data_IF_966650986462
#
_entry.id   IF_966650986462
#
_cell.length_a   1.000
_cell.length_b   1.000
_cell.length_c   1.000
_cell.angle_alpha   90.00
_cell.angle_beta   90.00
_cell.angle_gamma   90.00
#
_symmetry.space_group_name_H-M   'P 1'
#
loop_
_entity.id
_entity.type
_entity.pdbx_description
1 polymer ?
#
# COMPACT_ATOMS: atom_id res chain seq x y z
N UNK A 1 -9.45 -27.10 4.79
CA UNK A 1 -10.64 -26.52 4.85
C UNK A 1 -10.29 -25.02 5.09
N UNK A 2 -11.15 -24.10 4.21
CA UNK A 2 -10.98 -22.79 4.56
C UNK A 2 -12.12 -21.89 4.35
N UNK A 3 -12.25 -21.58 5.47
CA UNK A 3 -13.60 -20.75 6.01
C UNK A 3 -13.67 -19.76 5.07
N UNK A 4 -14.00 -18.85 3.89
CA UNK A 4 -14.23 -17.44 3.42
C UNK A 4 -15.57 -17.09 4.48
N UNK A 5 -14.83 -16.66 5.16
CA UNK A 5 -15.58 -15.43 6.14
C UNK A 5 -16.04 -14.16 4.96
N UNK A 6 -16.99 -14.46 4.50
CA UNK A 6 -17.38 -12.78 3.75
C UNK A 6 -17.99 -11.71 4.55
N UNK A 7 -16.68 -10.77 4.52
CA UNK A 7 -17.01 -9.53 5.09
C UNK A 7 -17.96 -9.00 4.06
N UNK A 8 -19.11 -8.70 4.43
CA UNK A 8 -20.22 -7.62 3.99
C UNK A 8 -19.86 -6.10 4.30
N UNK A 9 -19.16 -5.56 3.93
CA UNK A 9 -19.09 -3.69 4.49
C UNK A 9 -20.37 -3.32 3.48
N UNK A 10 -21.46 -2.95 4.71
CA UNK A 10 -22.08 -2.26 4.22
C UNK A 10 -22.17 -0.55 4.06
N UNK A 11 -22.37 -0.22 3.37
CA UNK A 11 -21.68 1.21 2.93
C UNK A 11 -23.32 2.02 2.92
N UNK A 12 -23.12 2.84 3.82
CA UNK A 12 -23.72 4.46 4.04
C UNK A 12 -23.16 5.64 2.58
N UNK A 13 -23.93 5.21 2.08
CA UNK A 13 -23.71 6.18 0.51
C UNK A 13 -24.48 7.56 1.11
N UNK A 14 -23.65 8.42 1.81
CA UNK A 14 -24.18 9.81 2.05
C UNK A 14 -23.66 10.93 0.54
N UNK A 15 -24.62 10.67 -0.61
CA UNK A 15 -24.95 11.57 -1.62
C UNK A 15 -23.60 11.52 -2.60
N UNK A 16 -23.40 10.71 -3.20
CA UNK A 16 -22.16 10.73 -4.13
C UNK A 16 -23.18 9.73 -5.39
N UNK A 17 -23.36 10.84 -6.49
CA UNK A 17 -24.24 10.05 -7.78
C UNK A 17 -23.74 8.90 -7.88
N UNK A 18 -24.36 8.06 -8.72
CA UNK A 18 -24.02 7.11 -9.41
C UNK A 18 -23.77 7.54 -10.91
N UNK A 19 -23.05 8.78 -11.04
CA UNK A 19 -22.17 9.04 -12.55
C UNK A 19 -20.88 8.13 -12.45
N UNK A 20 -21.19 7.46 -13.94
CA UNK A 20 -19.67 7.45 -14.13
C UNK A 20 -18.57 7.91 -14.12
N UNK A 21 -17.30 7.90 -13.56
CA UNK A 21 -16.15 9.35 -13.27
C UNK A 21 -16.31 9.43 -14.53
N UNK A 22 -15.83 11.18 -14.19
CA UNK A 22 -16.13 12.30 -15.05
C UNK A 22 -14.05 11.64 -15.22
N UNK A 23 -13.66 11.05 -16.72
CA UNK A 23 -12.62 11.04 -16.78
C UNK A 23 -11.75 12.42 -17.27
N UNK A 24 -12.37 13.33 -17.29
CA UNK A 24 -11.70 14.50 -17.76
C UNK A 24 -10.74 14.75 -16.95
N UNK A 25 -10.78 14.47 -15.60
CA UNK A 25 -9.40 14.40 -14.47
C UNK A 25 -9.55 13.94 -13.49
N UNK A 26 -8.05 14.01 -12.68
CA UNK A 26 -7.78 12.76 -11.66
C UNK A 26 -9.10 13.28 -10.88
N UNK A 27 -9.46 12.26 -10.00
CA UNK A 27 -10.54 12.93 -9.42
C UNK A 27 -10.18 11.79 -7.88
N UNK A 28 -10.70 12.95 -7.12
CA UNK A 28 -10.27 12.03 -5.60
C UNK A 28 -12.13 11.79 -5.12
N UNK A 29 -11.99 10.41 -4.29
CA UNK A 29 -13.19 9.82 -3.46
C UNK A 29 -12.92 10.42 -2.11
N UNK A 30 -13.94 10.46 -1.14
CA UNK A 30 -13.59 10.11 0.24
C UNK A 30 -14.98 9.32 0.36
N UNK A 31 -14.90 8.12 1.23
CA UNK A 31 -15.62 7.27 1.72
C UNK A 31 -15.85 7.10 3.24
N UNK A 32 -16.96 6.83 3.71
CA UNK A 32 -17.33 6.16 5.29
C UNK A 32 -17.55 4.91 4.77
N UNK A 33 -16.77 3.76 5.40
CA UNK A 33 -17.38 2.37 5.60
C UNK A 33 -17.84 2.07 6.50
N UNK A 34 -19.08 1.51 7.42
CA UNK A 34 -18.60 0.68 8.59
C UNK A 34 -18.38 -0.55 8.35
N UNK A 35 -17.77 -0.58 9.81
CA UNK A 35 -17.00 -1.82 9.64
C UNK A 35 -17.58 -2.97 10.98
N UNK A 36 -17.28 -4.59 10.90
CA UNK A 36 -17.88 -5.54 11.80
C UNK A 36 -17.07 -5.12 13.69
N UNK A 37 -17.96 -5.06 14.59
CA UNK A 37 -17.26 -5.27 15.82
C UNK A 37 -16.49 -6.69 15.96
N UNK A 38 -15.52 -6.32 16.91
CA UNK A 38 -15.10 -5.57 17.65
C UNK A 38 -13.96 -4.70 17.17
N UNK A 39 -14.47 -3.44 17.38
CA UNK A 39 -13.33 -2.51 16.65
C UNK A 39 -13.36 -1.17 16.56
N UNK A 40 -12.99 -0.08 15.89
CA UNK A 40 -13.51 0.82 15.07
C UNK A 40 -15.13 0.74 14.39
N UNK A 41 -16.25 1.37 14.68
CA UNK A 41 -17.36 1.19 13.73
C UNK A 41 -17.34 1.42 12.33
N UNK A 42 -16.46 2.14 12.36
CA UNK A 42 -16.01 3.06 10.82
C UNK A 42 -14.93 2.88 10.75
N UNK A 43 -14.84 3.15 8.96
CA UNK A 43 -13.02 3.73 8.35
C UNK A 43 -13.17 5.07 7.60
N UNK A 44 -12.14 5.80 6.97
CA UNK A 44 -12.37 6.30 6.30
C UNK A 44 -11.26 6.37 5.08
N UNK A 45 -12.05 5.82 3.73
CA UNK A 45 -11.52 5.81 3.08
C UNK A 45 -10.90 6.68 1.87
N UNK A 46 -9.72 6.87 1.11
CA UNK A 46 -9.57 7.83 0.14
C UNK A 46 -9.06 6.82 -1.07
N UNK A 47 -9.94 7.31 -2.18
CA UNK A 47 -9.19 6.62 -3.22
C UNK A 47 -8.96 7.71 -4.16
N UNK A 48 -7.88 7.74 -5.27
CA UNK A 48 -7.17 8.68 -6.18
C UNK A 48 -7.30 7.72 -7.54
N UNK A 49 -8.06 8.27 -8.81
CA UNK A 49 -8.52 7.45 -9.87
C UNK A 49 -7.33 8.84 -10.75
N UNK A 50 -6.48 7.69 -11.56
CA UNK A 50 -5.65 8.68 -12.98
C UNK A 50 -6.79 8.92 -13.94
N UNK A 51 -6.76 10.10 -14.46
CA UNK A 51 -7.86 10.59 -15.80
C UNK A 51 -7.86 9.79 -16.87
N UNK A 52 -6.98 9.11 -17.21
CA UNK A 52 -7.21 7.68 -18.12
C UNK A 52 -8.37 7.01 -17.46
N UNK A 53 -8.98 6.91 -16.32
CA UNK A 53 -10.23 6.57 -16.38
C UNK A 53 -9.89 4.19 -16.57
N UNK A 54 -8.96 4.22 -16.78
CA UNK A 54 -8.75 2.75 -16.56
C UNK A 54 -9.53 1.56 -16.28
N UNK A 55 -10.92 1.15 -16.30
CA UNK A 55 -11.13 0.04 -15.28
C UNK A 55 -10.23 -0.74 -14.56
N UNK A 56 -8.89 -1.22 -15.68
CA UNK A 56 -7.81 -2.03 -14.74
C UNK A 56 -6.61 -1.14 -14.37
N UNK A 57 -7.02 0.26 -14.06
CA UNK A 57 -6.12 0.73 -13.61
C UNK A 57 -5.27 -0.19 -12.21
N UNK A 58 -3.62 -0.09 -12.06
CA UNK A 58 -3.20 -0.55 -11.10
C UNK A 58 -3.40 0.05 -9.93
N UNK A 59 -2.78 -0.44 -8.82
CA UNK A 59 -3.27 0.39 -7.46
C UNK A 59 -2.20 0.32 -6.50
N UNK A 60 -2.13 1.66 -5.92
CA UNK A 60 -0.69 1.92 -4.68
C UNK A 60 -1.50 1.79 -3.42
N UNK A 61 -1.32 0.81 -3.08
CA UNK A 61 -2.02 0.81 -1.21
C UNK A 61 -1.45 1.72 -0.46
N UNK A 62 -1.56 2.29 -0.19
CA UNK A 62 -0.32 3.48 1.41
C UNK A 62 -0.53 3.14 2.74
N UNK A 63 0.37 2.99 3.64
CA UNK A 63 0.48 2.99 4.87
C UNK A 63 1.49 3.94 5.62
N UNK A 64 0.90 4.16 6.49
CA UNK A 64 1.29 5.17 7.44
C UNK A 64 2.29 4.54 9.20
N UNK A 65 3.31 5.09 10.09
CA UNK A 65 3.07 4.54 11.16
C UNK A 65 2.02 4.76 12.03
N UNK A 66 1.96 4.06 13.30
CA UNK A 66 1.00 4.09 14.40
C UNK A 66 1.16 5.49 15.47
N UNK A 67 2.33 6.26 15.09
CA UNK A 67 2.75 7.08 15.94
C UNK A 67 1.82 8.32 16.29
N UNK A 68 1.51 9.03 17.16
CA UNK A 68 0.52 9.95 17.33
C UNK A 68 1.15 11.24 16.52
N UNK A 69 -0.10 11.84 15.74
CA UNK A 69 0.38 12.51 14.69
C UNK A 69 0.52 12.73 13.57
N UNK A 70 1.26 11.22 13.39
CA UNK A 70 1.66 10.79 11.83
C UNK A 70 0.92 9.66 11.37
N UNK A 71 -0.22 9.23 12.15
CA UNK A 71 -1.13 7.67 11.75
C UNK A 71 -2.03 8.17 10.51
N UNK A 72 -2.11 9.02 9.76
CA UNK A 72 -3.08 9.35 8.56
C UNK A 72 -2.43 8.23 7.23
N UNK A 73 -2.63 7.47 6.62
CA UNK A 73 -2.56 7.01 5.60
C UNK A 73 -3.13 7.76 4.68
N UNK A 74 -4.13 8.54 4.77
CA UNK A 74 -4.76 9.44 3.79
C UNK A 74 -3.67 11.13 3.71
N UNK A 75 -3.24 11.40 4.75
CA UNK A 75 -2.18 12.42 4.84
C UNK A 75 -0.99 11.71 3.63
N UNK A 76 -0.30 10.57 4.06
CA UNK A 76 0.56 10.61 3.37
C UNK A 76 0.48 9.78 2.14
N UNK A 77 -0.66 9.59 1.16
CA UNK A 77 -1.40 9.34 0.33
C UNK A 77 -1.16 10.99 -0.37
N UNK A 78 -1.58 11.62 -0.02
CA UNK A 78 -1.34 13.31 -0.83
C UNK A 78 -0.05 13.33 -0.90
N UNK A 79 1.24 12.98 -0.38
CA UNK A 79 2.24 13.01 -0.70
C UNK A 79 2.56 12.53 -2.03
N UNK A 80 2.20 11.42 -2.31
CA UNK A 80 2.51 10.35 -3.26
C UNK A 80 1.66 10.65 -4.51
N UNK A 81 0.62 11.17 -4.18
CA UNK A 81 -0.69 11.27 -4.73
C UNK A 81 -0.25 11.73 -6.55
N UNK A 82 0.82 13.21 -6.31
CA UNK A 82 0.83 13.18 -7.83
C UNK A 82 2.06 12.37 -8.54
N UNK A 83 3.13 11.84 -7.87
CA UNK A 83 3.73 11.36 -9.05
C UNK A 83 3.26 9.82 -9.17
N UNK A 84 1.73 8.88 -8.34
CA UNK A 84 1.40 7.82 -8.68
C UNK A 84 0.07 8.44 -9.99
N UNK A 85 -0.73 9.32 -9.42
CA UNK A 85 -1.65 9.53 -10.95
C UNK A 85 -0.83 9.80 -12.18
N UNK A 86 0.60 10.64 -11.76
CA UNK A 86 1.04 10.78 -13.15
C UNK A 86 1.88 9.61 -14.11
N UNK A 87 1.88 8.68 -12.96
CA UNK A 87 2.35 7.43 -13.73
C UNK A 87 1.14 6.02 -14.12
N UNK A 88 -0.10 6.81 -13.83
CA UNK A 88 -1.51 6.36 -13.81
C UNK A 88 -1.27 4.99 -13.03
N UNK A 89 -1.40 5.16 -11.61
CA UNK A 89 -1.76 4.32 -10.71
C UNK A 89 -3.10 5.10 -10.41
N UNK A 90 -3.78 4.03 -9.89
CA UNK A 90 -4.79 4.32 -8.60
C UNK A 90 -4.30 4.65 -7.19
N UNK A 91 -4.60 5.12 -6.35
CA UNK A 91 -4.01 5.08 -4.91
C UNK A 91 -5.36 4.66 -4.10
N UNK A 92 -5.18 3.84 -3.04
CA UNK A 92 -6.25 3.82 -1.97
C UNK A 92 -5.39 3.89 -0.49
N UNK A 93 -6.49 4.83 0.22
CA UNK A 93 -5.78 4.73 1.45
C UNK A 93 -6.81 4.67 2.87
N UNK A 94 -6.74 3.99 3.93
CA UNK A 94 -7.71 3.58 4.58
C UNK A 94 -7.52 4.02 6.84
N UNK A 95 -7.81 4.99 6.68
CA UNK A 95 -7.41 5.08 7.99
C UNK A 95 -8.91 5.15 8.75
N UNK A 96 -8.58 4.69 10.46
CA UNK A 96 -9.51 3.65 11.29
C UNK A 96 -10.85 5.09 11.89
N UNK A 97 -11.69 5.03 12.16
CA UNK A 97 -12.58 6.18 12.39
C UNK A 97 -13.58 5.98 13.73
N UNK A 98 -13.49 6.13 14.79
CA UNK A 98 -12.35 7.37 14.80
C UNK A 98 -10.68 6.59 15.22
N UNK A 99 -9.76 7.65 15.07
CA UNK A 99 -8.71 7.14 15.01
C UNK A 99 -8.14 6.44 16.48
N UNK A 100 -7.33 5.29 15.97
CA UNK A 100 -7.41 4.58 17.42
C UNK A 100 -5.55 4.75 17.87
N UNK A 101 -5.70 4.82 19.21
CA UNK A 101 -4.50 4.58 19.91
C UNK A 101 -2.80 3.62 19.52
N UNK A 102 -1.72 4.15 19.41
CA UNK A 102 -0.90 3.09 18.77
C UNK A 102 -0.88 1.74 18.99
N UNK A 103 -1.17 1.57 20.53
CA UNK A 103 -1.22 0.00 21.01
C UNK A 103 -2.51 -0.50 20.50
N UNK A 104 -3.38 0.28 19.65
CA UNK A 104 -4.63 -0.63 19.13
C UNK A 104 -4.45 -0.62 17.24
N UNK A 105 -3.81 -0.08 17.22
CA UNK A 105 -3.38 -0.22 16.39
C UNK A 105 -2.70 -1.86 15.46
N UNK A 106 -3.56 -2.83 15.26
CA UNK A 106 -2.70 -3.90 15.24
C UNK A 106 -2.64 -4.55 13.62
N UNK A 107 -1.77 -5.30 12.84
CA UNK A 107 -1.81 -5.70 11.78
C UNK A 107 -3.53 -6.49 11.55
N UNK A 108 -4.21 -7.24 12.61
CA UNK A 108 -5.05 -7.81 12.47
C UNK A 108 -6.44 -6.40 12.29
N UNK A 109 -6.18 -5.11 12.45
CA UNK A 109 -7.07 -4.24 12.26
C UNK A 109 -6.48 -3.78 11.12
N UNK A 110 -5.73 -2.93 10.56
CA UNK A 110 -5.02 -2.91 9.61
C UNK A 110 -5.60 -3.76 8.16
N UNK A 111 -5.47 -4.95 8.42
CA UNK A 111 -5.77 -6.34 7.55
C UNK A 111 -7.27 -5.68 7.14
N UNK A 112 -8.11 -5.95 8.11
CA UNK A 112 -9.98 -5.27 8.18
C UNK A 112 -9.88 -4.85 7.59
N UNK A 113 -9.33 -3.15 7.81
CA UNK A 113 -9.20 -2.26 6.81
C UNK A 113 -8.83 -2.34 5.32
N UNK A 114 -7.60 -2.44 5.36
CA UNK A 114 -7.74 -2.45 4.10
C UNK A 114 -8.22 -3.58 3.24
N UNK A 115 -8.79 -4.62 3.56
CA UNK A 115 -10.05 -5.56 3.41
C UNK A 115 -11.31 -5.09 2.78
N UNK A 116 -11.67 -4.07 4.07
CA UNK A 116 -13.02 -3.05 4.01
C UNK A 116 -12.96 -2.12 2.84
N UNK A 117 -11.45 -1.19 2.40
CA UNK A 117 -11.50 -0.62 1.84
C UNK A 117 -11.24 -0.76 0.17
N UNK A 118 -10.69 -2.03 0.16
CA UNK A 118 -10.55 -2.42 -1.41
C UNK A 118 -11.80 -3.35 -1.81
N UNK A 119 -12.85 -3.46 -1.08
CA UNK A 119 -14.27 -4.11 -1.44
C UNK A 119 -15.22 -3.13 -1.88
N UNK A 120 -15.16 -1.79 -1.22
CA UNK A 120 -15.23 -0.61 -1.24
C UNK A 120 -15.28 -0.17 -2.59
N UNK A 121 -13.69 0.23 -2.86
CA UNK A 121 -13.08 0.53 -4.34
C UNK A 121 -13.69 -0.08 -5.45
N UNK A 122 -13.67 -1.83 -5.44
CA UNK A 122 -14.03 -2.49 -6.37
C UNK A 122 -16.19 -2.62 -6.34
N UNK A 123 -16.49 -2.07 -5.60
CA UNK A 123 -17.62 -1.83 -5.78
C UNK A 123 -17.99 -1.18 -6.94
N UNK A 124 -17.17 -0.13 -6.88
CA UNK A 124 -16.89 1.50 -7.64
C UNK A 124 -16.35 1.07 -8.93
N UNK A 125 -15.68 0.44 -9.06
CA UNK A 125 -14.86 -0.06 -10.04
C UNK A 125 -14.21 -1.70 -9.88
N UNK A 126 -14.74 -2.19 -10.78
CA UNK A 126 -14.74 -3.65 -10.68
C UNK A 126 -13.64 -4.43 -10.80
N UNK A 127 -12.81 -4.14 -11.63
CA UNK A 127 -11.81 -4.26 -12.43
C UNK A 127 -9.57 -3.94 -11.60
N UNK A 128 -10.47 -2.57 -10.54
CA UNK A 128 -9.31 -2.09 -10.11
C UNK A 128 -8.43 -2.46 -9.29
N UNK A 129 -7.09 -2.09 -9.31
CA UNK A 129 -6.02 -2.72 -9.04
C UNK A 129 -5.96 -4.85 -9.32
N UNK A 130 -6.80 -4.79 -10.19
CA UNK A 130 -6.52 -6.34 -10.78
C UNK A 130 -5.42 -6.83 -11.77
N UNK A 131 -4.91 -5.29 -12.75
CA UNK A 131 -3.64 -5.58 -13.25
C UNK A 131 -2.50 -5.44 -12.24
N UNK A 132 -2.47 -5.15 -11.08
CA UNK A 132 -1.80 -5.15 -10.41
C UNK A 132 -1.79 -4.47 -9.12
N UNK A 133 -1.56 -4.82 -7.87
CA UNK A 133 -0.92 -4.02 -6.52
C UNK A 133 0.26 -3.65 -5.92
N UNK A 134 0.35 -2.74 -5.68
CA UNK A 134 1.74 -2.11 -4.96
C UNK A 134 1.10 -1.81 -3.45
N UNK A 135 2.12 -1.87 -2.96
CA UNK A 135 2.32 -1.37 -1.44
C UNK A 135 3.34 -0.36 -1.11
N UNK A 136 3.03 0.98 -0.42
CA UNK A 136 4.09 1.90 -0.30
C UNK A 136 3.66 1.97 0.87
N UNK A 137 4.84 2.48 1.80
CA UNK A 137 4.79 3.69 3.22
C UNK A 137 5.83 3.67 3.77
N UNK A 138 5.79 4.63 4.61
CA UNK A 138 6.97 5.38 5.41
C UNK A 138 7.05 5.17 6.75
N UNK A 139 8.37 5.06 7.58
CA UNK A 139 8.58 4.45 8.60
C UNK A 139 7.58 3.24 9.10
N UNK A 140 7.13 3.20 10.45
CA UNK A 140 6.36 1.70 10.62
C UNK A 140 5.45 1.46 9.99
N UNK A 141 5.19 2.40 9.01
CA UNK A 141 4.17 2.14 7.44
C UNK A 141 4.51 1.50 6.44
N UNK A 142 5.97 1.47 6.25
CA UNK A 142 6.78 0.74 5.78
C UNK A 142 6.98 -1.03 5.79
N UNK A 143 7.07 -0.70 7.76
CA UNK A 143 6.98 -2.57 8.16
C UNK A 143 5.66 -2.91 7.96
N UNK A 144 4.48 -1.90 7.96
CA UNK A 144 2.78 -2.78 7.89
C UNK A 144 3.17 -2.85 6.01
N UNK A 145 3.25 -2.07 5.10
CA UNK A 145 3.11 -2.20 3.61
C UNK A 145 3.45 -3.78 3.69
N UNK A 146 5.02 -3.99 4.58
CA UNK A 146 5.66 -5.23 3.94
C UNK A 146 4.53 -6.58 4.41
N UNK A 147 4.45 -6.36 5.68
CA UNK A 147 2.95 -7.54 6.22
C UNK A 147 1.72 -7.51 5.16
N UNK A 148 0.94 -6.54 4.89
CA UNK A 148 -0.04 -6.34 4.03
C UNK A 148 0.23 -6.99 2.53
N UNK A 149 1.46 -6.65 2.26
CA UNK A 149 1.59 -7.37 0.55
C UNK A 149 1.54 -8.77 1.06
N UNK A 150 2.56 -9.29 2.18
CA UNK A 150 2.50 -11.05 2.25
C UNK A 150 1.18 -11.06 2.27
N UNK A 151 -0.05 -10.55 3.43
CA UNK A 151 -1.60 -10.90 3.28
C UNK A 151 -1.70 -11.09 1.91
N UNK A 152 -1.40 -10.10 1.20
CA UNK A 152 -2.50 -10.14 -0.17
C UNK A 152 -1.99 -10.94 -1.05
N UNK A 153 -0.62 -11.55 -1.26
CA UNK A 153 0.07 -12.99 -2.06
C UNK A 153 -1.06 -13.81 -1.12
N UNK A 154 -1.26 -14.14 0.01
CA UNK A 154 -1.91 -15.32 0.44
C UNK A 154 -3.00 -15.35 0.26
N UNK A 155 -3.70 -13.83 0.07
CA UNK A 155 -5.17 -14.02 -0.19
C UNK A 155 -4.90 -14.06 -1.88
N UNK A 156 -4.04 -14.60 -2.64
CA UNK A 156 -4.17 -14.79 -4.01
C UNK A 156 -4.30 -13.24 -5.11
N UNK A 157 -3.84 -12.09 -4.42
CA UNK A 157 -4.22 -11.00 -5.34
C UNK A 157 -2.70 -10.51 -5.76
N UNK A 158 -2.38 -9.85 -6.82
CA UNK A 158 -1.25 -9.70 -8.11
C UNK A 158 -0.80 -8.72 -7.15
N UNK A 159 0.27 -8.60 -6.00
CA UNK A 159 1.06 -7.98 -5.92
C UNK A 159 2.33 -8.03 -6.98
N UNK A 160 2.96 -6.56 -6.86
CA UNK A 160 3.73 -6.40 -8.25
C UNK A 160 4.72 -5.44 -7.64
N UNK A 161 5.09 -4.90 -6.15
CA UNK A 161 5.58 -4.52 -5.65
C UNK A 161 5.77 -3.93 -4.39
N UNK A 162 6.82 -3.47 -3.67
CA UNK A 162 6.81 -2.78 -2.47
C UNK A 162 7.78 -1.05 -2.51
N UNK A 163 7.06 -0.31 -2.41
CA UNK A 163 8.12 0.93 -1.94
C UNK A 163 8.12 1.43 -0.07
N UNK A 164 9.29 1.52 0.04
CA UNK A 164 9.38 1.49 1.50
C UNK A 164 10.50 2.31 2.00
N UNK A 165 9.73 3.27 2.42
CA UNK A 165 10.80 4.62 2.88
C UNK A 165 10.57 4.73 4.31
N UNK A 166 11.88 5.73 4.50
CA UNK A 166 12.31 5.48 6.08
C UNK A 166 12.41 4.46 6.65
N UNK A 167 12.75 3.01 6.27
CA UNK A 167 12.79 1.67 6.79
C UNK A 167 14.01 1.07 7.51
N UNK A 168 14.12 1.40 9.00
CA UNK A 168 15.20 0.82 9.54
C UNK A 168 15.48 -0.48 9.79
N UNK A 169 14.27 -1.45 9.16
CA UNK A 169 14.20 -2.90 9.76
C UNK A 169 13.69 -3.78 8.85
N UNK A 170 13.97 -5.20 7.98
CA UNK A 170 13.68 -5.77 7.31
C UNK A 170 12.38 -6.65 7.98
N UNK A 171 11.26 -6.45 7.53
CA UNK A 171 9.90 -6.79 7.43
C UNK A 171 8.81 -7.42 6.35
N UNK A 172 10.16 -7.72 5.27
CA UNK A 172 8.91 -8.05 4.42
C UNK A 172 9.87 -9.64 4.86
N UNK A 173 10.76 -10.40 4.76
CA UNK A 173 11.22 -11.48 5.36
C UNK A 173 10.66 -12.16 6.19
N UNK A 174 10.49 -11.67 7.39
CA UNK A 174 9.56 -12.21 8.52
C UNK A 174 8.24 -12.55 8.05
N UNK A 175 7.61 -11.45 7.71
CA UNK A 175 5.81 -11.30 7.01
C UNK A 175 5.54 -12.40 6.28
N UNK A 176 6.90 -12.91 5.34
CA UNK A 176 6.47 -14.08 3.88
C UNK A 176 6.56 -14.91 4.52
N UNK A 177 7.43 -15.52 5.61
CA UNK A 177 7.62 -16.36 6.15
C UNK A 177 6.86 -16.98 7.51
N UNK A 178 6.11 -15.92 8.04
CA UNK A 178 5.30 -16.16 8.81
C UNK A 178 3.65 -16.35 8.28
N UNK A 179 3.48 -15.80 7.33
CA UNK A 179 2.10 -16.25 6.45
C UNK A 179 2.87 -17.44 5.09
N UNK A 180 3.56 -18.12 4.91
CA UNK A 180 3.80 -19.10 4.25
C UNK A 180 4.04 -18.63 2.74
N UNK A 181 4.60 -17.69 2.56
CA UNK A 181 4.56 -16.97 1.03
C UNK A 181 5.78 -16.72 0.20
N UNK A 182 6.99 -16.47 1.37
CA UNK A 182 8.12 -17.19 1.12
C UNK A 182 8.95 -17.98 0.07
N UNK A 183 8.23 -18.04 -0.80
CA UNK A 183 8.69 -18.87 -2.35
C UNK A 183 9.49 -18.17 -3.27
N UNK A 184 9.38 -18.83 -4.95
CA UNK A 184 10.42 -18.08 -5.70
C UNK A 184 9.91 -16.86 -6.17
N UNK A 185 8.31 -17.07 -6.27
CA UNK A 185 7.67 -15.83 -6.35
C UNK A 185 7.58 -14.56 -6.11
N UNK A 186 7.30 -14.84 -4.49
CA UNK A 186 7.60 -13.64 -3.45
C UNK A 186 8.76 -12.98 -4.03
N UNK A 187 10.04 -13.74 -3.54
CA UNK A 187 11.27 -13.68 -3.65
C UNK A 187 11.68 -12.64 -4.93
N UNK A 188 10.88 -12.77 -6.24
CA UNK A 188 11.24 -12.07 -7.31
C UNK A 188 10.37 -10.20 -7.28
N UNK A 189 9.51 -10.22 -5.93
CA UNK A 189 8.82 -8.88 -6.13
C UNK A 189 9.89 -7.56 -6.18
N UNK A 190 9.90 -6.79 -6.89
CA UNK A 190 10.64 -5.13 -7.14
C UNK A 190 10.39 -4.88 -5.54
N UNK A 191 11.26 -4.33 -4.87
CA UNK A 191 11.32 -3.45 -3.77
C UNK A 191 12.27 -2.31 -4.12
N UNK A 192 11.50 -1.51 -3.55
CA UNK A 192 12.37 0.40 -3.76
C UNK A 192 12.16 0.22 -1.90
N UNK A 193 13.60 0.12 -1.49
CA UNK A 193 13.83 1.41 -0.32
C UNK A 193 14.29 2.64 -0.19
N UNK A 194 13.55 3.61 -0.03
CA UNK A 194 14.08 5.02 0.11
C UNK A 194 14.43 5.81 1.04
N UNK A 195 15.69 6.21 1.44
CA UNK A 195 16.22 6.68 2.27
C UNK A 195 16.24 8.26 1.99
N UNK A 196 16.39 8.87 3.54
CA UNK A 196 16.75 10.30 3.55
C UNK A 196 18.60 10.65 3.70
N UNK A 197 19.20 10.99 3.34
CA UNK A 197 20.56 11.50 3.33
C UNK A 197 20.74 11.84 4.80
N UNK A 198 20.00 12.57 5.25
CA UNK A 198 20.47 13.35 6.86
C UNK A 198 19.27 12.48 7.54
N UNK A 199 18.56 11.53 7.54
CA UNK A 199 17.93 10.84 8.10
C UNK A 199 18.12 10.60 9.46
N UNK A 200 17.97 10.53 10.73
CA UNK A 200 18.99 10.34 11.90
C UNK A 200 17.85 9.29 12.83
N UNK A 201 16.99 8.59 12.21
CA UNK A 201 15.90 7.73 12.78
C UNK A 201 15.89 6.29 11.91
N UNK A 202 15.66 6.21 10.46
CA UNK A 202 15.57 5.29 9.65
C UNK A 202 17.12 5.69 9.35
N UNK A 203 18.26 5.48 9.66
CA UNK A 203 19.73 6.11 9.18
C UNK A 203 19.95 5.68 7.71
N UNK A 204 20.88 6.04 6.76
CA UNK A 204 20.89 5.30 5.63
C UNK A 204 22.16 4.29 5.81
N UNK A 205 22.46 3.91 7.28
CA UNK A 205 23.03 2.37 7.51
C UNK A 205 22.69 1.50 7.64
N UNK A 206 21.13 2.02 7.97
CA UNK A 206 20.12 1.09 8.55
C UNK A 206 19.44 0.93 6.98
N UNK A 207 18.84 1.63 6.18
CA UNK A 207 18.73 1.11 5.26
C UNK A 207 19.56 -0.15 4.37
N UNK A 208 20.49 0.22 4.63
CA UNK A 208 21.84 -0.68 4.12
C UNK A 208 21.94 -1.97 4.53
N UNK A 209 21.42 -1.98 5.70
CA UNK A 209 21.06 -2.81 6.58
C UNK A 209 20.16 -4.10 6.11
N UNK A 210 19.34 -3.29 5.85
CA UNK A 210 17.96 -3.66 5.41
C UNK A 210 18.48 -4.41 3.80
N UNK A 211 18.94 -4.03 2.93
CA UNK A 211 18.83 -3.96 1.99
C UNK A 211 20.15 -5.49 1.62
N UNK A 212 20.86 -5.24 2.47
CA UNK A 212 21.81 -6.71 2.90
C UNK A 212 20.69 -7.86 3.60
N UNK A 213 19.92 -7.41 4.50
CA UNK A 213 19.33 -8.61 5.08
C UNK A 213 18.53 -8.86 3.99
N UNK A 214 17.64 -8.62 3.25
CA UNK A 214 16.53 -9.08 2.30
C UNK A 214 17.59 -9.90 0.82
N UNK A 215 18.49 -9.49 0.65
CA UNK A 215 19.63 -10.27 -0.11
C UNK A 215 20.01 -11.71 0.21
N UNK A 216 20.28 -11.95 1.84
CA UNK A 216 20.99 -12.78 2.51
C UNK A 216 19.49 -14.08 2.07
N UNK A 217 18.11 -13.37 2.58
CA UNK A 217 16.91 -14.30 2.36
C UNK A 217 16.42 -14.72 0.86
N UNK A 218 17.92 -13.60 -0.23
CA UNK A 218 17.12 -14.65 -1.64
C UNK A 218 16.30 -13.58 -2.54
N UNK A 219 16.24 -12.38 -1.51
CA UNK A 219 15.49 -11.47 -2.46
C UNK A 219 16.77 -11.07 -3.93
N UNK A 220 16.34 -10.61 -4.84
CA UNK A 220 17.37 -9.96 -6.26
C UNK A 220 16.85 -8.59 -6.52
N UNK A 221 15.27 -8.46 -6.20
CA UNK A 221 15.00 -7.51 -7.42
C UNK A 221 14.62 -5.95 -6.20
N UNK A 222 16.11 -5.71 -5.84
CA UNK A 222 16.15 -4.40 -4.69
C UNK A 222 16.84 -2.94 -5.55
N UNK A 223 16.35 -2.26 -5.15
CA UNK A 223 16.59 -1.01 -5.27
C UNK A 223 16.83 -0.09 -4.08
N UNK A 224 17.89 0.12 -3.89
CA UNK A 224 17.88 1.55 -2.45
C UNK A 224 18.81 2.86 -3.15
N UNK A 225 17.66 3.51 -2.99
CA UNK A 225 17.54 5.02 -3.05
C UNK A 225 17.76 6.04 -1.75
N UNK A 226 18.43 6.84 -2.22
CA UNK A 226 18.68 7.82 -1.06
C UNK A 226 18.60 9.34 -2.28
N UNK A 227 17.80 9.83 -1.18
CA UNK A 227 16.82 11.16 -1.61
C UNK A 227 17.53 11.99 -0.45
N UNK A 228 17.61 13.58 -0.77
CA UNK A 228 17.83 14.93 0.15
C UNK A 228 16.67 14.81 1.27
N UNK A 229 17.32 15.70 2.21
CA UNK A 229 16.05 15.57 3.49
C UNK A 229 16.65 14.33 4.63
N UNK A 230 15.62 14.53 5.66
CA UNK A 230 15.69 13.45 6.64
C UNK A 230 14.43 12.79 6.63
N UNK A 231 14.15 12.37 8.12
CA UNK A 231 13.25 11.67 8.03
C UNK A 231 11.93 12.05 8.01
N UNK A 232 11.33 12.14 6.51
CA UNK A 232 9.99 12.70 5.88
C UNK A 232 9.94 11.72 4.72
N UNK A 233 8.51 11.52 4.40
CA UNK A 233 7.91 11.04 3.01
C UNK A 233 8.59 11.76 1.89
N UNK A 234 9.34 11.15 0.85
CA UNK A 234 9.36 12.22 0.22
C UNK A 234 9.02 11.14 -1.53
N UNK A 235 8.38 12.45 -2.40
CA UNK A 235 8.09 11.23 -3.87
C UNK A 235 8.91 11.09 -4.82
N UNK A 236 10.91 11.25 -4.42
CA UNK A 236 11.68 11.72 -5.39
C UNK A 236 11.66 10.43 -5.88
N UNK A 237 11.98 9.23 -5.53
CA UNK A 237 12.16 7.74 -5.30
C UNK A 237 10.73 7.18 -6.54
N UNK A 238 9.72 7.58 -5.92
CA UNK A 238 8.20 7.30 -6.25
C UNK A 238 8.13 6.62 -7.91
N UNK A 239 8.48 7.57 -9.24
CA UNK A 239 7.86 7.23 -10.09
C UNK A 239 8.64 6.35 -10.86
N UNK A 240 10.10 6.22 -10.69
CA UNK A 240 10.76 4.83 -11.05
C UNK A 240 10.63 3.74 -10.54
N UNK A 241 9.87 3.96 -9.22
CA UNK A 241 9.63 2.50 -8.68
C UNK A 241 7.95 2.07 -9.17
N UNK A 242 7.18 3.05 -9.58
CA UNK A 242 6.18 3.05 -10.31
C UNK A 242 5.91 2.59 -11.61
N UNK A 243 6.97 2.62 -12.48
CA UNK A 243 7.36 2.17 -13.48
C UNK A 243 8.01 0.92 -13.77
N UNK A 244 8.86 0.65 -13.17
CA UNK A 244 9.42 -0.55 -12.61
C UNK A 244 8.86 -1.92 -11.94
N UNK A 245 7.60 -1.43 -11.15
CA UNK A 245 6.29 -2.43 -10.88
C UNK A 245 5.28 -2.64 -11.82
N UNK A 246 4.97 -1.94 -13.02
CA UNK A 246 4.85 -1.79 -14.18
C UNK A 246 4.96 -3.06 -14.82
N UNK A 247 6.01 -2.64 -15.25
CA UNK A 247 7.02 -3.63 -16.26
C UNK A 247 6.55 -5.20 -16.05
N UNK A 248 6.60 -5.41 -14.56
CA UNK A 248 6.42 -6.69 -14.01
C UNK A 248 5.09 -7.40 -14.36
N UNK A 249 3.91 -5.70 -14.04
CA UNK A 249 2.51 -6.28 -14.54
C UNK A 249 2.19 -7.25 -16.29
N UNK A 250 3.41 -6.57 -16.73
CA UNK A 250 3.39 -6.92 -18.21
C UNK A 250 3.97 -8.58 -18.41
N UNK A 251 5.23 -8.64 -18.00
CA UNK A 251 6.29 -9.85 -17.94
C UNK A 251 4.96 -10.78 -17.63
N UNK A 252 4.37 -10.61 -16.56
CA UNK A 252 3.26 -11.96 -16.16
C UNK A 252 1.95 -12.15 -16.88
N UNK A 253 1.86 -11.17 -18.13
CA UNK A 253 0.67 -11.42 -18.84
C UNK A 253 1.54 -12.39 -20.16
N UNK A 254 2.47 -12.77 -19.93
CA UNK A 254 3.07 -12.91 -21.27
C UNK A 254 3.54 -14.53 -21.59
N UNK A 255 3.46 -14.99 -20.11
CA UNK A 255 3.58 -16.45 -19.38
C UNK A 255 2.10 -17.18 -19.51
#
# INVERSE_FOLDING_TARGET
MPHRALLVALLVLAGAARGAPDCAAPTRQALRIELPAPGPQAAEVALALPSSCTERAPLLIVSTTSDAGYQSSRALMAVYQPAALAAGWALLAVDPDPPVPSAHDTLALRWQLLQAALAAARQRQAQLGRAGLALAGFSGGAKYASWLAALLVREGEPVTGLFLSGVNEDQVSPAARSLEVLDGRYRQLPIVLQSGRADAVATPRQHRAVEAALREQGFRQLRLRTVDGGHAPSIDALPEALAWFAERMTDTRRR
#
